data_IF_239960671373
#
_entry.id   IF_239960671373
#
_cell.length_a   1.000
_cell.length_b   1.000
_cell.length_c   1.000
_cell.angle_alpha   90.00
_cell.angle_beta   90.00
_cell.angle_gamma   90.00
#
_symmetry.space_group_name_H-M   'P 1'
#
loop_
_entity.id
_entity.type
_entity.pdbx_description
1 polymer ?
#
# COMPACT_ATOMS: atom_id res chain seq x y z
N UNK A 1 28.82 -17.14 -56.40
CA UNK A 1 27.97 -17.56 -54.84
C UNK A 1 28.69 -16.10 -54.06
N UNK A 2 27.86 -15.18 -53.71
CA UNK A 2 28.64 -13.65 -53.10
C UNK A 2 27.97 -13.91 -51.86
N UNK A 3 28.52 -13.51 -50.86
CA UNK A 3 28.41 -13.90 -49.34
C UNK A 3 26.84 -12.86 -48.64
N UNK A 4 26.56 -14.02 -47.53
CA UNK A 4 25.40 -13.49 -46.46
C UNK A 4 26.03 -14.18 -45.26
N UNK A 5 27.55 -13.97 -44.95
CA UNK A 5 27.90 -14.51 -43.71
C UNK A 5 27.86 -13.69 -42.65
N UNK A 6 27.34 -12.35 -42.87
CA UNK A 6 26.70 -11.42 -41.59
C UNK A 6 25.29 -10.83 -41.33
N UNK A 7 24.45 -11.77 -41.66
CA UNK A 7 23.12 -11.38 -41.50
C UNK A 7 22.58 -10.13 -40.74
N UNK A 8 23.04 -9.92 -39.24
CA UNK A 8 22.78 -9.24 -38.67
C UNK A 8 24.09 -8.86 -37.75
N UNK A 9 24.22 -7.18 -37.34
CA UNK A 9 25.59 -6.44 -36.21
C UNK A 9 25.58 -7.71 -34.76
N UNK A 10 24.43 -8.57 -34.95
CA UNK A 10 24.41 -9.68 -33.28
C UNK A 10 25.68 -11.04 -34.28
N UNK A 11 25.05 -10.95 -35.30
CA UNK A 11 26.30 -12.44 -35.92
C UNK A 11 27.38 -12.07 -36.19
N UNK A 12 27.43 -10.99 -36.67
CA UNK A 12 29.35 -10.10 -36.69
C UNK A 12 29.88 -10.69 -35.70
N UNK A 13 29.17 -10.28 -34.10
CA UNK A 13 30.00 -9.80 -32.73
C UNK A 13 30.19 -11.48 -32.04
N UNK A 14 28.88 -12.57 -32.80
CA UNK A 14 29.09 -13.76 -32.30
C UNK A 14 30.48 -14.72 -33.16
N UNK A 15 30.40 -13.98 -34.20
CA UNK A 15 31.43 -15.03 -35.30
C UNK A 15 33.02 -14.07 -35.37
N UNK A 16 33.06 -12.86 -35.19
CA UNK A 16 34.29 -12.49 -35.40
C UNK A 16 34.80 -12.90 -34.06
N UNK A 17 36.37 -12.50 -34.19
CA UNK A 17 37.45 -13.14 -33.07
C UNK A 17 36.81 -14.13 -32.17
N UNK A 18 36.33 -15.43 -32.62
CA UNK A 18 36.42 -16.38 -31.66
C UNK A 18 34.67 -16.19 -31.08
N UNK A 19 34.09 -14.94 -31.21
CA UNK A 19 32.66 -14.80 -30.17
C UNK A 19 33.14 -14.10 -28.88
N UNK A 20 34.52 -13.31 -28.81
CA UNK A 20 34.98 -12.79 -27.59
C UNK A 20 34.56 -11.64 -27.28
N UNK A 21 34.07 -10.84 -28.75
CA UNK A 21 32.83 -9.71 -28.35
C UNK A 21 31.75 -10.01 -27.96
N UNK A 22 31.15 -11.14 -28.59
CA UNK A 22 29.76 -11.71 -27.66
C UNK A 22 29.91 -11.31 -25.98
N UNK A 23 30.86 -11.86 -25.46
CA UNK A 23 30.76 -11.48 -24.02
C UNK A 23 31.15 -10.33 -23.17
N UNK A 24 31.83 -9.60 -24.05
CA UNK A 24 31.89 -8.28 -23.75
C UNK A 24 30.17 -7.29 -24.01
N UNK A 25 29.85 -8.30 -25.29
CA UNK A 25 28.63 -7.06 -25.53
C UNK A 25 27.86 -7.60 -24.12
N UNK A 26 27.63 -9.26 -23.63
CA UNK A 26 26.85 -9.56 -23.09
C UNK A 26 27.12 -9.39 -21.26
N UNK A 27 28.16 -9.06 -21.12
CA UNK A 27 28.62 -8.59 -19.74
C UNK A 27 28.17 -6.64 -19.98
N UNK A 28 28.14 -6.09 -20.79
CA UNK A 28 27.42 -4.55 -21.08
C UNK A 28 26.24 -4.54 -21.33
N UNK A 29 25.23 -5.35 -22.16
CA UNK A 29 23.95 -5.68 -21.94
C UNK A 29 23.72 -6.43 -20.50
N UNK A 30 24.21 -6.87 -20.08
CA UNK A 30 23.76 -7.37 -18.40
C UNK A 30 23.99 -6.30 -17.66
N UNK A 31 25.40 -5.67 -17.63
CA UNK A 31 25.28 -4.30 -16.79
C UNK A 31 24.02 -3.19 -16.85
N UNK A 32 23.73 -2.84 -18.19
CA UNK A 32 22.52 -2.40 -18.48
C UNK A 32 21.20 -2.48 -18.00
N UNK A 33 20.73 -3.62 -17.67
CA UNK A 33 20.06 -4.41 -17.27
C UNK A 33 19.15 -4.84 -18.40
N UNK A 34 19.81 -4.80 -19.76
CA UNK A 34 19.20 -5.28 -21.10
C UNK A 34 19.08 -6.99 -20.83
N UNK A 35 19.81 -7.82 -20.67
CA UNK A 35 19.76 -9.31 -20.91
C UNK A 35 19.13 -9.49 -19.54
N UNK A 36 17.60 -9.96 -19.56
CA UNK A 36 17.15 -10.80 -18.30
C UNK A 36 18.00 -12.02 -17.96
N UNK A 37 18.31 -12.19 -16.71
CA UNK A 37 18.16 -13.23 -15.88
C UNK A 37 17.28 -14.40 -16.26
N UNK A 38 17.76 -15.69 -16.67
CA UNK A 38 16.91 -16.47 -16.89
C UNK A 38 16.56 -17.32 -15.35
N UNK A 39 15.80 -16.31 -14.89
CA UNK A 39 15.14 -16.80 -13.39
C UNK A 39 13.68 -16.23 -13.78
N UNK A 40 12.38 -16.76 -12.99
CA UNK A 40 11.33 -16.16 -12.64
C UNK A 40 11.48 -14.69 -12.36
N UNK A 41 10.83 -13.72 -12.34
CA UNK A 41 11.44 -12.47 -12.20
C UNK A 41 10.63 -11.85 -10.12
N UNK A 42 9.56 -13.05 -9.94
CA UNK A 42 9.35 -13.33 -8.87
C UNK A 42 10.25 -14.17 -8.15
N UNK A 43 11.09 -14.54 -8.52
CA UNK A 43 12.19 -15.64 -7.48
C UNK A 43 12.34 -14.89 -6.55
N UNK A 44 12.59 -15.61 -5.16
CA UNK A 44 12.52 -14.79 -3.91
C UNK A 44 14.18 -14.72 -4.04
N UNK A 45 14.46 -13.14 -3.81
CA UNK A 45 15.59 -12.58 -3.62
C UNK A 45 16.08 -12.63 -2.06
N UNK A 46 17.51 -12.51 -1.47
CA UNK A 46 17.91 -12.38 -0.41
C UNK A 46 18.06 -11.11 -0.56
N UNK A 47 17.68 -10.07 0.56
CA UNK A 47 17.61 -9.25 1.06
C UNK A 47 19.19 -9.02 1.88
N UNK A 48 19.45 -7.30 1.36
CA UNK A 48 20.96 -6.97 1.61
C UNK A 48 21.43 -6.85 3.09
N UNK A 49 20.28 -6.81 4.09
CA UNK A 49 20.47 -7.08 5.78
C UNK A 49 19.65 -7.94 6.13
N UNK A 50 19.65 -8.20 7.54
CA UNK A 50 18.60 -9.23 8.06
C UNK A 50 17.24 -7.98 8.20
N UNK A 51 16.27 -8.91 7.50
CA UNK A 51 14.94 -7.91 7.43
C UNK A 51 14.25 -8.16 8.98
N UNK A 52 13.62 -7.56 9.55
CA UNK A 52 12.91 -7.24 10.69
C UNK A 52 11.09 -7.37 10.02
N UNK A 53 10.93 -7.24 9.11
CA UNK A 53 9.39 -7.91 8.64
C UNK A 53 9.48 -8.83 7.32
N UNK A 54 8.24 -9.51 7.02
CA UNK A 54 8.65 -10.30 5.83
C UNK A 54 7.60 -9.68 5.25
N UNK A 55 6.49 -9.63 5.39
CA UNK A 55 4.89 -8.83 4.93
C UNK A 55 4.55 -7.19 5.51
N UNK A 56 3.70 -6.54 4.59
CA UNK A 56 2.79 -5.33 4.95
C UNK A 56 1.49 -5.79 4.84
N UNK A 57 0.56 -5.59 5.71
CA UNK A 57 -0.34 -4.79 5.66
C UNK A 57 -0.87 -3.71 5.82
N UNK A 58 -0.74 -2.74 4.28
CA UNK A 58 -1.66 -1.49 4.73
C UNK A 58 -2.98 -0.81 4.51
N UNK A 59 -3.47 -0.58 5.75
CA UNK A 59 -4.74 -0.06 5.89
C UNK A 59 -4.66 1.38 5.50
N UNK A 60 -5.00 1.76 4.35
CA UNK A 60 -5.37 2.82 3.94
C UNK A 60 -6.35 3.45 3.80
N UNK A 61 -6.75 4.72 4.31
CA UNK A 61 -8.10 5.38 5.21
C UNK A 61 -8.25 6.48 3.90
N UNK A 62 -8.53 6.13 2.64
CA UNK A 62 -8.91 6.60 1.57
C UNK A 62 -9.71 8.16 2.04
N UNK A 63 -9.67 9.33 2.06
CA UNK A 63 -10.23 10.26 2.10
C UNK A 63 -9.62 10.57 3.54
N UNK A 64 -8.84 10.48 4.29
CA UNK A 64 -7.32 10.77 4.95
C UNK A 64 -8.50 11.71 6.42
N UNK A 65 -8.50 10.78 7.40
CA UNK A 65 -9.20 10.45 8.68
C UNK A 65 -8.62 11.93 9.45
N UNK A 66 -9.16 12.26 10.10
CA UNK A 66 -8.90 14.04 10.63
C UNK A 66 -7.94 13.51 11.57
N UNK A 67 -6.29 13.64 11.58
CA UNK A 67 -5.42 13.88 13.01
C UNK A 67 -5.90 14.37 14.43
N UNK A 68 -6.99 15.47 13.90
CA UNK A 68 -7.23 15.99 15.50
C UNK A 68 -8.62 15.95 16.01
N UNK A 69 -8.95 14.78 15.15
CA UNK A 69 -10.28 14.01 15.26
C UNK A 69 -10.52 12.80 15.71
N UNK A 70 -9.03 12.11 15.79
CA UNK A 70 -8.55 10.22 15.96
C UNK A 70 -7.51 10.68 16.96
N UNK A 71 -6.37 11.03 16.65
CA UNK A 71 -5.08 10.84 17.52
C UNK A 71 -4.10 11.69 17.87
N UNK A 72 -4.54 13.13 17.61
CA UNK A 72 -3.90 14.35 17.77
C UNK A 72 -4.23 15.28 18.66
N UNK A 73 -4.55 14.61 19.82
CA UNK A 73 -5.18 15.53 20.46
C UNK A 73 -5.07 17.15 21.07
N UNK A 74 -5.76 18.36 20.47
CA UNK A 74 -5.10 19.72 20.58
C UNK A 74 -6.17 20.44 21.69
N UNK A 75 -5.53 20.68 23.03
CA UNK A 75 -6.46 21.17 23.83
C UNK A 75 -6.39 22.89 23.38
N UNK A 76 -5.73 23.49 22.83
CA UNK A 76 -5.76 24.51 22.37
C UNK A 76 -6.85 24.64 20.86
N UNK A 77 -7.32 23.95 20.19
CA UNK A 77 -7.83 23.81 19.20
C UNK A 77 -9.51 23.60 20.05
N UNK A 78 -9.66 23.10 20.90
CA UNK A 78 -10.87 22.64 21.69
C UNK A 78 -11.25 24.22 22.58
N UNK A 79 -10.25 24.77 23.01
CA UNK A 79 -10.52 25.85 23.92
C UNK A 79 -11.23 27.47 22.94
N UNK A 80 -10.44 27.29 22.11
CA UNK A 80 -10.67 28.35 20.82
C UNK A 80 -11.92 28.03 19.76
N UNK A 81 -12.22 26.80 20.10
CA UNK A 81 -13.84 26.74 18.94
C UNK A 81 -14.14 27.60 18.84
N UNK A 82 -14.10 28.13 17.23
CA UNK A 82 -15.31 29.43 16.79
C UNK A 82 -14.59 30.54 17.02
N UNK A 83 -13.31 30.86 17.41
CA UNK A 83 -12.14 31.68 17.39
C UNK A 83 -11.60 31.80 15.96
N UNK A 84 -10.67 33.38 15.55
CA UNK A 84 -10.40 32.75 14.53
C UNK A 84 -8.69 31.76 14.96
N UNK A 85 -8.63 31.23 13.51
CA UNK A 85 -7.64 30.42 13.87
C UNK A 85 -6.15 31.49 13.18
N UNK A 86 -5.43 31.45 14.19
CA UNK A 86 -3.88 33.22 13.56
C UNK A 86 -3.60 32.00 12.88
N UNK A 87 -2.89 32.46 11.48
CA UNK A 87 -1.72 32.02 10.45
C UNK A 87 -2.52 31.03 9.86
N UNK A 88 -3.53 31.04 9.80
CA UNK A 88 -4.61 29.88 9.01
C UNK A 88 -4.21 30.32 7.42
N UNK A 89 -4.30 29.71 6.63
CA UNK A 89 -4.65 30.31 5.14
C UNK A 89 -5.78 29.59 4.44
N UNK A 90 -7.22 30.05 4.22
CA UNK A 90 -7.97 29.78 3.98
C UNK A 90 -7.70 29.30 2.86
N UNK A 91 -6.90 28.84 2.00
CA UNK A 91 -6.95 28.38 0.25
C UNK A 91 -5.60 27.13 0.86
N UNK A 92 -5.59 26.51 2.02
CA UNK A 92 -4.53 25.42 2.37
C UNK A 92 -5.10 24.39 1.78
N UNK A 93 -6.44 24.16 1.92
CA UNK A 93 -7.50 22.75 1.15
C UNK A 93 -8.30 23.11 -0.04
N UNK A 94 -8.41 22.21 -0.30
CA UNK A 94 -9.27 22.05 -1.92
C UNK A 94 -10.46 23.25 -2.16
N UNK A 95 -11.23 23.53 -0.96
CA UNK A 95 -12.47 24.56 -1.32
C UNK A 95 -11.60 25.55 -0.03
N UNK A 96 -12.32 26.96 0.39
CA UNK A 96 -11.71 27.51 0.90
C UNK A 96 -13.08 27.43 2.16
N UNK A 97 -11.70 27.93 3.14
CA UNK A 97 -12.23 27.53 4.71
C UNK A 97 -12.93 28.78 5.20
N UNK A 98 -12.93 28.85 6.57
CA UNK A 98 -13.74 29.84 7.28
C UNK A 98 -12.42 30.75 8.06
N UNK A 99 -11.46 30.06 8.57
CA UNK A 99 -10.53 30.87 8.89
C UNK A 99 -10.43 30.51 11.11
N UNK A 100 -11.89 29.87 10.82
CA UNK A 100 -12.16 29.73 12.29
C UNK A 100 -12.05 28.14 12.94
N UNK A 101 -11.21 27.90 13.54
CA UNK A 101 -11.24 26.80 14.71
C UNK A 101 -12.25 26.16 14.67
N UNK A 102 -12.43 25.09 14.60
CA UNK A 102 -13.14 23.53 14.69
C UNK A 102 -12.35 22.94 15.32
N UNK A 103 -13.30 23.10 17.05
CA UNK A 103 -12.83 22.13 18.03
C UNK A 103 -13.14 20.72 17.78
N UNK A 104 -12.47 19.45 17.73
CA UNK A 104 -13.05 17.98 17.90
C UNK A 104 -14.25 17.87 18.23
N UNK A 105 -15.11 17.10 17.81
CA UNK A 105 -16.36 17.32 18.16
C UNK A 105 -16.50 15.72 19.06
N UNK A 106 -15.66 14.88 19.02
CA UNK A 106 -15.56 13.68 19.71
C UNK A 106 -14.70 13.93 21.19
N UNK A 107 -14.96 12.96 22.42
CA UNK A 107 -14.02 13.41 23.84
C UNK A 107 -12.86 12.20 23.67
N UNK A 108 -12.06 12.77 24.42
CA UNK A 108 -10.45 12.44 23.88
C UNK A 108 -9.96 11.35 25.42
N UNK A 109 -9.52 10.27 25.53
CA UNK A 109 -8.58 9.79 26.11
C UNK A 109 -7.29 9.14 26.72
N UNK A 110 -6.42 9.42 27.11
CA UNK A 110 -5.15 8.76 26.99
C UNK A 110 -5.48 7.32 27.51
N UNK A 111 -4.66 6.30 26.33
CA UNK A 111 -4.94 4.47 26.40
C UNK A 111 -3.36 4.24 26.82
N UNK A 112 -3.41 2.74 27.25
CA UNK A 112 -1.83 2.62 27.24
C UNK A 112 -1.35 3.22 28.27
N UNK A 113 0.40 2.25 28.12
CA UNK A 113 1.65 2.23 29.09
C UNK A 113 2.10 3.86 28.10
N UNK A 114 1.81 4.02 27.01
CA UNK A 114 2.11 5.22 25.82
C UNK A 114 1.52 6.41 26.13
N UNK A 115 0.25 6.04 27.10
CA UNK A 115 -0.15 7.43 27.31
C UNK A 115 -0.96 8.22 26.19
N UNK A 116 -1.26 7.13 24.83
CA UNK A 116 -1.30 7.75 23.48
C UNK A 116 -2.88 8.01 23.68
N UNK A 117 -3.50 9.52 23.49
CA UNK A 117 -4.52 10.34 23.57
C UNK A 117 -5.30 9.11 21.96
N UNK A 118 -6.41 8.95 22.37
CA UNK A 118 -7.29 8.34 21.19
C UNK A 118 -8.77 8.82 21.22
N UNK A 119 -9.41 9.34 20.09
CA UNK A 119 -10.74 9.62 20.58
C UNK A 119 -11.53 8.32 20.65
N UNK A 120 -12.76 8.85 21.39
CA UNK A 120 -13.82 7.85 21.56
C UNK A 120 -14.39 7.11 20.74
N UNK A 121 -14.13 7.66 19.00
CA UNK A 121 -14.37 6.53 18.28
C UNK A 121 -13.94 5.48 17.62
N UNK A 122 -12.67 5.56 18.17
CA UNK A 122 -11.63 4.85 17.86
C UNK A 122 -11.41 3.83 19.36
N UNK A 123 -12.62 3.13 20.36
CA UNK A 123 -12.00 2.29 21.21
C UNK A 123 -11.31 0.61 21.15
N UNK A 124 -11.57 0.06 19.87
CA UNK A 124 -10.60 -1.20 19.46
C UNK A 124 -9.32 -1.36 19.58
N UNK A 125 -8.90 -0.17 18.71
CA UNK A 125 -7.29 0.33 18.52
C UNK A 125 -6.82 1.06 19.57
N UNK A 126 -7.31 1.79 19.95
CA UNK A 126 -7.38 2.60 21.60
C UNK A 126 -6.44 1.32 22.55
N UNK A 127 -6.55 0.01 22.39
CA UNK A 127 -6.29 -1.16 22.84
C UNK A 127 -4.85 -1.33 23.08
N UNK A 128 -4.64 -0.94 21.49
CA UNK A 128 -3.28 -1.19 21.01
C UNK A 128 -2.28 -0.33 20.70
N UNK A 129 -2.07 1.05 21.71
CA UNK A 129 -1.43 1.87 21.19
C UNK A 129 -0.14 1.39 21.41
N UNK A 130 -0.10 0.48 22.67
CA UNK A 130 1.63 0.23 23.13
C UNK A 130 2.32 -0.76 21.99
N UNK A 131 1.26 -1.20 20.83
CA UNK A 131 2.18 -1.70 19.95
C UNK A 131 2.37 -0.84 18.72
N UNK A 132 2.00 0.07 18.60
CA UNK A 132 1.81 1.22 17.82
C UNK A 132 3.20 2.33 17.62
N UNK A 133 3.58 2.84 16.80
CA UNK A 133 4.27 3.98 16.80
C UNK A 133 3.75 5.30 16.03
N UNK A 134 3.22 6.32 16.08
CA UNK A 134 2.82 7.27 15.89
C UNK A 134 3.33 7.94 15.53
N UNK A 135 3.65 9.04 13.94
CA UNK A 135 4.36 9.70 13.04
C UNK A 135 3.39 10.99 13.08
N UNK A 136 2.91 12.04 14.30
CA UNK A 136 2.29 13.26 14.75
C UNK A 136 2.82 14.35 13.08
N UNK A 137 3.63 14.17 12.66
CA UNK A 137 4.89 15.02 11.88
C UNK A 137 4.33 14.92 10.27
N UNK A 138 3.62 13.96 9.77
CA UNK A 138 3.42 13.78 8.35
C UNK A 138 3.09 14.85 7.56
N UNK A 139 3.40 15.12 6.25
CA UNK A 139 3.42 15.76 5.59
C UNK A 139 3.07 15.43 4.00
N UNK A 140 2.70 16.27 3.07
CA UNK A 140 1.90 15.66 1.51
C UNK A 140 2.37 16.92 0.80
N UNK A 141 2.84 16.98 -0.14
CA UNK A 141 2.98 18.07 -1.29
C UNK A 141 1.24 18.28 -2.07
N UNK A 142 0.42 17.62 -2.26
CA UNK A 142 -1.11 17.39 -2.91
C UNK A 142 -2.02 17.45 -1.55
N UNK A 143 -3.04 18.35 -1.75
CA UNK A 143 -4.04 18.57 -1.10
C UNK A 143 -5.19 17.93 -1.71
N UNK A 144 -5.04 17.50 -3.03
CA UNK A 144 -6.13 16.48 -3.72
C UNK A 144 -5.78 14.91 -3.69
N UNK A 145 -6.77 14.72 -3.74
CA UNK A 145 -6.90 12.90 -3.45
C UNK A 145 -6.07 12.49 -4.58
N UNK A 146 -6.32 12.50 -5.66
CA UNK A 146 -5.70 11.68 -6.62
C UNK A 146 -4.26 11.84 -6.91
N UNK A 147 -3.59 13.13 -6.79
CA UNK A 147 -2.31 13.38 -6.59
C UNK A 147 -1.43 12.59 -5.49
N UNK A 148 -2.53 13.08 -4.28
CA UNK A 148 -2.01 12.61 -3.06
C UNK A 148 -1.57 11.13 -2.67
N UNK A 149 -2.69 10.45 -3.08
CA UNK A 149 -2.66 8.64 -3.18
C UNK A 149 -1.84 8.30 -4.37
N UNK A 150 -1.01 9.07 -5.37
CA UNK A 150 -0.04 8.42 -5.79
C UNK A 150 1.01 9.06 -5.23
N UNK A 151 1.06 10.01 -4.57
CA UNK A 151 2.50 10.65 -3.64
C UNK A 151 2.42 9.21 -2.44
N UNK A 152 1.32 9.22 -1.59
CA UNK A 152 1.46 8.48 -0.86
C UNK A 152 1.93 6.93 -1.33
N UNK A 153 1.31 6.75 -2.44
CA UNK A 153 2.45 4.89 -2.58
C UNK A 153 3.45 5.03 -3.71
N UNK A 154 3.83 5.88 -3.95
CA UNK A 154 4.89 6.00 -5.42
C UNK A 154 5.87 7.07 -4.79
N UNK A 155 5.71 8.42 -3.73
CA UNK A 155 6.36 9.09 -3.79
C UNK A 155 6.41 10.11 -4.57
N UNK A 156 5.64 10.23 -5.67
CA UNK A 156 5.03 11.13 -6.79
C UNK A 156 3.79 11.45 -6.80
N UNK A 157 3.91 12.78 -7.10
CA UNK A 157 2.22 13.56 -7.18
C UNK A 157 1.87 13.05 -9.04
N UNK A 158 2.67 12.46 -9.71
CA UNK A 158 1.83 12.05 -10.89
C UNK A 158 1.83 10.48 -11.52
N UNK A 159 0.91 9.84 -12.56
CA UNK A 159 1.16 8.97 -12.84
C UNK A 159 2.30 8.31 -13.18
N UNK A 160 2.92 7.01 -13.66
CA UNK A 160 3.30 6.04 -14.20
C UNK A 160 4.47 5.94 -13.47
N UNK A 161 4.50 5.91 -12.12
CA UNK A 161 5.76 5.40 -10.97
C UNK A 161 5.28 4.32 -10.41
N UNK A 162 6.13 3.46 -10.15
CA UNK A 162 5.89 2.31 -9.22
C UNK A 162 5.31 2.33 -7.86
N UNK A 163 4.12 1.72 -7.30
CA UNK A 163 4.43 1.72 -6.16
C UNK A 163 4.97 1.34 -4.85
N UNK A 164 4.81 1.15 -3.78
CA UNK A 164 5.74 0.67 -2.62
C UNK A 164 5.57 -1.41 -2.43
N UNK A 165 4.31 -1.55 -3.07
CA UNK A 165 4.21 -2.99 -3.49
C UNK A 165 5.09 -3.36 -4.52
N UNK A 166 4.71 -2.86 -5.42
CA UNK A 166 5.86 -3.02 -6.84
C UNK A 166 7.68 -2.70 -6.65
N UNK A 167 7.77 -2.16 -5.39
CA UNK A 167 9.11 -1.68 -5.20
C UNK A 167 9.36 -3.13 -4.08
N UNK A 168 8.86 -3.07 -3.30
CA UNK A 168 9.19 -4.68 -2.14
C UNK A 168 9.17 -5.92 -3.46
N UNK A 169 8.16 -6.67 -4.31
CA UNK A 169 8.08 -7.27 -4.66
C UNK A 169 9.30 -7.40 -5.89
N UNK A 170 9.57 -6.30 -6.60
CA UNK A 170 10.92 -6.38 -7.33
C UNK A 170 11.96 -6.22 -6.66
N UNK A 171 11.98 -5.73 -5.68
CA UNK A 171 13.63 -6.02 -4.73
C UNK A 171 13.55 -7.62 -4.06
N UNK A 172 12.41 -8.28 -3.98
CA UNK A 172 12.44 -9.24 -3.01
C UNK A 172 11.88 -10.89 -3.61
N UNK A 173 11.15 -10.50 -4.47
CA UNK A 173 10.47 -11.83 -5.12
C UNK A 173 8.91 -11.90 -4.90
N UNK A 174 8.81 -13.11 -4.33
CA UNK A 174 7.91 -13.80 -3.58
C UNK A 174 8.19 -15.36 -3.10
N UNK A 175 7.99 -15.07 -1.97
CA UNK A 175 8.08 -16.33 -1.37
C UNK A 175 6.93 -17.91 -1.29
N UNK A 176 5.99 -17.19 -2.01
CA UNK A 176 4.50 -18.14 -2.18
C UNK A 176 4.57 -18.22 -3.80
N UNK A 177 4.49 -19.33 -4.14
CA UNK A 177 4.43 -19.25 -5.78
C UNK A 177 2.88 -19.91 -6.34
N UNK A 178 1.88 -20.04 -5.35
CA UNK A 178 1.01 -19.69 -5.90
C UNK A 178 -0.28 -18.58 -5.51
N UNK A 179 0.06 -17.67 -4.79
CA UNK A 179 -0.39 -15.84 -4.68
C UNK A 179 0.33 -15.53 -5.46
N UNK A 180 -0.14 -14.61 -5.28
CA UNK A 180 0.05 -12.89 -5.79
C UNK A 180 1.07 -12.40 -4.53
N UNK A 181 2.51 -11.99 -5.23
CA UNK A 181 3.01 -11.05 -4.23
C UNK A 181 2.79 -10.00 -3.53
N UNK A 182 1.62 -9.19 -4.33
CA UNK A 182 1.16 -7.54 -4.31
C UNK A 182 -0.39 -7.53 -3.93
N UNK A 183 -0.89 -7.92 -3.43
CA UNK A 183 -2.67 -7.60 -3.65
C UNK A 183 -2.85 -6.09 -2.61
N UNK A 184 -4.20 -6.07 -3.77
CA UNK A 184 -4.92 -4.99 -3.42
C UNK A 184 -6.64 -5.24 -3.11
N UNK A 185 -7.23 -4.83 -2.05
CA UNK A 185 -8.24 -4.76 -1.31
C UNK A 185 -9.17 -3.71 -1.62
N UNK A 186 -10.36 -3.31 -2.14
CA UNK A 186 -10.91 -2.24 -2.16
C UNK A 186 -12.75 -2.80 -2.22
N UNK A 187 -13.36 -2.11 -1.24
CA UNK A 187 -15.01 -1.98 -1.73
C UNK A 187 -15.20 -1.01 -2.66
N UNK A 188 -15.40 0.38 -2.88
CA UNK A 188 -15.22 1.10 -3.99
C UNK A 188 -14.14 1.05 -3.96
N UNK A 189 -13.60 1.65 -5.70
CA UNK A 189 -12.55 1.64 -5.85
C UNK A 189 -12.23 2.96 -6.00
N UNK A 190 -10.72 3.59 -4.80
CA UNK A 190 -10.40 4.20 -4.58
C UNK A 190 -10.28 5.61 -6.18
N UNK A 191 -10.01 6.84 -5.51
CA UNK A 191 -9.97 8.09 -6.47
C UNK A 191 -8.62 7.88 -6.92
N UNK A 192 -8.59 8.37 -8.55
CA UNK A 192 -7.30 7.60 -9.05
C UNK A 192 -7.26 6.47 -9.72
N UNK A 193 -7.98 5.24 -9.57
CA UNK A 193 -8.07 3.61 -10.00
C UNK A 193 -6.63 3.18 -9.74
N UNK A 194 -6.53 2.49 -10.55
CA UNK A 194 -5.43 1.30 -10.63
C UNK A 194 -4.18 1.87 -10.56
N UNK A 195 -3.75 3.45 -11.69
CA UNK A 195 -2.65 4.25 -11.76
C UNK A 195 -2.00 4.02 -10.02
N UNK A 196 -2.58 4.18 -9.32
CA UNK A 196 -2.08 4.50 -7.55
C UNK A 196 -1.46 3.45 -7.03
N UNK A 197 -1.71 1.99 -7.64
CA UNK A 197 -0.87 0.58 -7.31
C UNK A 197 -0.58 0.42 -8.29
N UNK A 198 0.22 0.69 -9.55
CA UNK A 198 0.64 0.17 -10.67
C UNK A 198 1.73 0.43 -10.64
N UNK A 199 2.69 -0.94 -11.05
CA UNK A 199 3.86 -0.51 -11.51
C UNK A 199 4.60 -0.01 -12.22
N UNK A 200 4.00 0.85 -12.80
CA UNK A 200 4.90 1.78 -13.29
C UNK A 200 5.42 1.43 -14.86
N UNK A 201 6.44 2.18 -14.48
CA UNK A 201 7.74 1.36 -15.93
C UNK A 201 8.31 0.10 -15.32
N UNK A 202 8.20 -0.94 -14.39
CA UNK A 202 8.60 -1.95 -13.61
C UNK A 202 7.96 -2.60 -14.31
N UNK A 203 8.19 -3.81 -14.79
CA UNK A 203 8.38 -5.15 -15.59
C UNK A 203 6.50 -4.98 -14.69
N UNK A 204 5.00 -5.64 -15.91
CA UNK A 204 4.33 -6.18 -15.31
C UNK A 204 3.61 -7.07 -13.96
N UNK A 205 4.68 -8.20 -14.37
CA UNK A 205 5.01 -9.23 -12.98
C UNK A 205 4.53 -8.26 -11.68
N UNK A 206 5.47 -7.20 -11.65
CA UNK A 206 5.38 -6.47 -10.07
C UNK A 206 3.88 -5.58 -10.09
N UNK A 207 2.98 -5.86 -10.88
CA UNK A 207 1.66 -5.04 -10.84
C UNK A 207 1.13 -5.81 -9.85
N UNK A 208 0.16 -5.35 -8.93
CA UNK A 208 -0.88 -5.57 -7.99
C UNK A 208 -2.03 -6.30 -8.12
N UNK A 209 -2.34 -7.50 -7.72
CA UNK A 209 -3.70 -7.81 -8.34
C UNK A 209 -4.41 -7.30 -7.23
N UNK A 210 -5.61 -6.35 -8.52
CA UNK A 210 -6.43 -5.60 -7.27
C UNK A 210 -8.11 -6.73 -7.04
N UNK A 211 -8.31 -6.55 -5.90
CA UNK A 211 -9.54 -7.84 -5.27
C UNK A 211 -10.57 -6.57 -5.08
N UNK A 212 -11.94 -7.23 -4.87
CA UNK A 212 -13.46 -7.06 -4.67
C UNK A 212 -13.63 -7.96 -3.54
N UNK A 213 -13.23 -8.19 -2.72
CA UNK A 213 -13.98 -9.23 -1.42
C UNK A 213 -15.06 -9.70 -0.96
N UNK A 214 -15.84 -8.67 -2.07
CA UNK A 214 -17.58 -8.32 -1.49
C UNK A 214 -18.26 -9.26 -2.87
N UNK A 215 -17.28 -9.60 -4.23
CA UNK A 215 -17.82 -10.23 -5.08
C UNK A 215 -17.76 -11.96 -5.04
N UNK A 216 -18.68 -12.49 -5.35
CA UNK A 216 -18.53 -14.09 -5.26
C UNK A 216 -17.32 -14.53 -6.41
N UNK A 217 -16.71 -13.92 -6.84
CA UNK A 217 -15.67 -13.95 -7.69
C UNK A 217 -14.61 -12.93 -7.38
N UNK A 218 -14.09 -12.77 -6.42
CA UNK A 218 -13.08 -11.60 -5.89
C UNK A 218 -12.13 -11.09 -7.12
N UNK A 219 -11.88 -11.88 -7.87
CA UNK A 219 -10.28 -11.83 -9.15
C UNK A 219 -10.98 -12.39 -10.19
N UNK A 220 -11.25 -10.88 -10.90
CA UNK A 220 -11.92 -11.21 -12.45
C UNK A 220 -11.33 -11.87 -13.26
N UNK A 221 -11.97 -12.62 -14.16
CA UNK A 221 -11.24 -13.35 -14.84
C UNK A 221 -10.87 -15.36 -14.40
N UNK A 222 -10.35 -15.05 -13.32
CA UNK A 222 -10.00 -16.29 -12.54
C UNK A 222 -10.03 -17.44 -13.56
N UNK A 223 -11.71 -17.48 -12.86
CA UNK A 223 -12.60 -18.87 -13.00
C UNK A 223 -12.73 -19.34 -14.12
N UNK A 224 -11.71 -21.07 -14.24
CA UNK A 224 -12.09 -21.77 -15.73
C UNK A 224 -13.02 -21.33 -16.44
N UNK A 225 -13.59 -21.47 -17.86
CA UNK A 225 -14.92 -21.51 -18.28
C UNK A 225 -15.24 -22.87 -18.29
N UNK A 226 -16.43 -22.88 -18.07
CA UNK A 226 -17.09 -24.16 -17.85
C UNK A 226 -17.30 -25.30 -18.56
N UNK A 227 -16.96 -24.46 -19.72
CA UNK A 227 -16.66 -25.99 -21.16
C UNK A 227 -15.60 -26.71 -21.16
N UNK A 228 -14.63 -26.46 -20.24
CA UNK A 228 -13.38 -27.00 -19.89
C UNK A 228 -13.76 -27.89 -18.76
N UNK A 229 -12.44 -28.99 -18.78
CA UNK A 229 -12.14 -29.78 -17.72
C UNK A 229 -10.49 -29.08 -17.32
N UNK A 230 -10.07 -29.62 -16.21
CA UNK A 230 -8.41 -29.29 -15.61
C UNK A 230 -7.55 -29.60 -16.80
N UNK A 231 -6.88 -30.93 -17.13
CA UNK A 231 -7.00 -31.54 -18.34
C UNK A 231 -7.12 -30.83 -19.48
N UNK A 232 -7.68 -30.70 -19.76
CA UNK A 232 -8.26 -29.51 -21.18
C UNK A 232 -7.54 -27.67 -21.03
N UNK A 233 -7.79 -27.44 -19.81
CA UNK A 233 -7.15 -26.08 -19.51
C UNK A 233 -6.18 -26.20 -19.46
N UNK A 234 -5.33 -26.93 -18.73
CA UNK A 234 -3.57 -27.29 -18.49
C UNK A 234 -3.09 -27.81 -19.78
N UNK A 235 -3.88 -28.79 -20.97
CA UNK A 235 -3.33 -28.69 -22.25
C UNK A 235 -3.10 -27.63 -23.00
N UNK A 236 -4.73 -26.48 -22.80
CA UNK A 236 -4.34 -25.17 -23.40
C UNK A 236 -3.46 -24.36 -23.07
N UNK A 237 -3.15 -24.12 -21.65
CA UNK A 237 -2.45 -23.47 -21.13
C UNK A 237 -0.80 -23.90 -21.61
N UNK A 238 -0.33 -25.24 -21.43
CA UNK A 238 1.15 -25.82 -22.13
C UNK A 238 1.33 -25.32 -23.34
N UNK A 239 0.17 -25.33 -24.40
CA UNK A 239 0.43 -24.45 -26.29
C UNK A 239 0.29 -23.40 -25.95
N UNK A 240 -0.05 -22.36 -24.98
CA UNK A 240 -0.35 -21.37 -24.80
C UNK A 240 1.42 -20.85 -24.69
N UNK A 241 2.21 -21.79 -23.57
CA UNK A 241 3.39 -21.48 -22.69
C UNK A 241 4.42 -22.11 -23.98
N UNK A 242 4.27 -23.22 -24.87
CA UNK A 242 4.70 -23.26 -25.48
C UNK A 242 5.15 -22.63 -26.93
N UNK A 243 3.96 -21.90 -27.64
CA UNK A 243 3.75 -20.75 -28.53
C UNK A 243 4.62 -19.11 -27.95
N UNK A 244 4.32 -18.79 -26.69
CA UNK A 244 4.78 -17.75 -25.79
C UNK A 244 6.50 -18.26 -25.57
N UNK A 245 7.13 -19.19 -25.41
CA UNK A 245 8.34 -19.34 -24.98
C UNK A 245 9.03 -19.43 -26.92
N UNK A 246 8.66 -20.24 -27.89
CA UNK A 246 9.19 -20.09 -28.94
C UNK A 246 8.96 -18.84 -28.92
N UNK A 247 8.27 -17.61 -29.55
CA UNK A 247 8.00 -16.08 -29.12
C UNK A 247 9.16 -15.41 -28.33
N UNK A 248 9.37 -15.85 -27.19
CA UNK A 248 10.41 -14.91 -26.24
C UNK A 248 11.46 -15.34 -27.21
N UNK A 249 12.10 -16.78 -27.41
CA UNK A 249 12.80 -17.16 -28.40
C UNK A 249 13.73 -16.19 -29.16
N UNK A 250 12.91 -15.84 -30.18
CA UNK A 250 13.49 -14.34 -30.64
C UNK A 250 13.17 -13.36 -30.34
N UNK A 251 13.09 -12.89 -29.29
CA UNK A 251 12.98 -11.29 -28.23
C UNK A 251 14.05 -11.71 -26.88
N UNK A 252 15.16 -12.16 -26.46
CA UNK A 252 15.42 -12.56 -25.73
C UNK A 252 15.10 -11.12 -24.12
N UNK A 253 15.23 -9.36 -24.89
CA UNK A 253 15.27 -8.66 -24.31
C UNK A 253 13.85 -8.05 -23.93
N UNK A 254 13.01 -9.19 -24.74
CA UNK A 254 11.34 -8.37 -24.09
C UNK A 254 10.87 -8.88 -22.94
N UNK A 255 11.16 -8.60 -22.12
CA UNK A 255 10.62 -8.81 -20.35
C UNK A 255 9.13 -8.83 -20.45
N UNK A 256 8.43 -7.93 -20.88
CA UNK A 256 6.69 -8.14 -20.36
C UNK A 256 6.57 -9.12 -21.50
N UNK A 257 6.80 -9.82 -22.19
CA UNK A 257 6.14 -11.39 -22.44
C UNK A 257 6.52 -12.30 -22.06
N UNK A 258 8.31 -12.19 -21.12
CA UNK A 258 8.12 -13.31 -19.87
C UNK A 258 7.59 -12.98 -18.60
N UNK A 259 7.00 -11.39 -18.40
CA UNK A 259 6.20 -11.55 -17.49
C UNK A 259 4.95 -11.62 -17.35
N UNK A 260 4.15 -11.84 -18.73
CA UNK A 260 2.61 -12.17 -19.62
C UNK A 260 2.49 -13.73 -19.12
N UNK A 261 3.57 -14.35 -18.93
CA UNK A 261 3.88 -15.83 -19.01
C UNK A 261 3.65 -16.54 -17.54
N UNK A 262 4.57 -15.63 -16.87
CA UNK A 262 4.17 -15.65 -15.39
C UNK A 262 3.13 -16.01 -14.35
N UNK A 263 2.49 -14.27 -15.22
CA UNK A 263 1.10 -14.00 -14.63
C UNK A 263 -0.02 -15.13 -15.36
N UNK A 264 -0.29 -15.84 -16.05
CA UNK A 264 -0.92 -16.91 -16.73
C UNK A 264 -0.57 -18.04 -16.10
N UNK A 265 0.75 -18.42 -15.27
CA UNK A 265 0.78 -19.69 -14.64
C UNK A 265 0.39 -19.10 -12.94
N UNK A 266 0.58 -18.10 -12.70
CA UNK A 266 0.15 -17.43 -11.52
C UNK A 266 -1.42 -18.08 -11.26
N UNK A 267 -2.06 -17.35 -12.52
CA UNK A 267 -3.61 -17.44 -12.65
C UNK A 267 -4.08 -19.01 -12.37
N UNK A 268 -3.19 -19.54 -13.06
CA UNK A 268 -3.46 -21.14 -12.97
C UNK A 268 -3.48 -21.52 -11.66
N UNK A 269 -2.61 -21.23 -11.03
CA UNK A 269 -2.42 -21.90 -9.54
C UNK A 269 -3.35 -21.24 -8.41
N UNK A 270 -3.79 -20.12 -8.74
CA UNK A 270 -4.52 -19.54 -7.95
C UNK A 270 -5.52 -20.01 -8.09
N UNK A 271 -6.32 -20.72 -9.10
CA UNK A 271 -7.85 -21.68 -8.97
C UNK A 271 -7.97 -22.30 -8.14
N UNK A 272 -6.58 -23.09 -7.61
CA UNK A 272 -6.70 -24.00 -6.50
C UNK A 272 -6.65 -23.53 -4.99
N UNK A 273 -5.59 -22.44 -4.77
CA UNK A 273 -5.19 -22.03 -3.73
C UNK A 273 -6.06 -21.09 -3.17
N UNK A 274 -6.33 -20.23 -3.97
CA UNK A 274 -7.16 -18.83 -3.93
C UNK A 274 -8.55 -19.10 -3.29
N UNK A 275 -9.28 -19.89 -3.65
CA UNK A 275 -10.58 -20.27 -2.45
C UNK A 275 -10.06 -20.36 -1.35
N UNK A 276 -9.18 -21.34 -0.82
CA UNK A 276 -8.66 -21.10 0.68
C UNK A 276 -8.63 -20.32 1.31
N UNK A 277 -7.87 -19.12 0.81
CA UNK A 277 -7.57 -17.73 1.19
C UNK A 277 -8.99 -17.06 1.33
N UNK A 278 -10.09 -17.04 0.08
CA UNK A 278 -11.03 -15.74 0.00
C UNK A 278 -12.10 -16.53 0.94
N UNK A 279 -12.30 -17.83 0.98
CA UNK A 279 -13.45 -18.49 1.57
C UNK A 279 -13.28 -18.14 3.26
N UNK A 280 -13.39 -16.73 3.67
CA UNK A 280 -14.16 -16.96 5.01
C UNK A 280 -14.78 -17.40 5.73
N UNK A 281 -15.98 -18.31 5.02
CA UNK A 281 -16.92 -18.83 5.88
C UNK A 281 -16.28 -19.90 6.64
N UNK A 282 -15.11 -20.52 6.66
CA UNK A 282 -14.32 -21.70 6.99
C UNK A 282 -13.86 -20.76 8.60
N UNK A 283 -13.75 -19.56 8.98
CA UNK A 283 -13.66 -19.01 9.99
C UNK A 283 -14.85 -19.86 11.01
N UNK A 284 -14.59 -19.54 12.60
CA UNK A 284 -15.09 -19.74 13.50
C UNK A 284 -15.97 -18.78 13.86
N UNK A 285 -17.44 -18.91 14.42
CA UNK A 285 -18.73 -17.80 14.52
C UNK A 285 -17.72 -16.86 15.63
N UNK A 286 -17.27 -17.45 16.39
CA UNK A 286 -16.07 -15.94 17.52
C UNK A 286 -15.40 -15.15 16.66
N UNK A 287 -14.29 -15.96 15.74
CA UNK A 287 -13.89 -15.13 14.82
C UNK A 287 -14.36 -14.33 13.60
N UNK A 288 -15.41 -14.81 13.25
CA UNK A 288 -16.53 -13.85 12.24
C UNK A 288 -16.69 -12.96 13.25
N UNK A 289 -17.38 -13.29 14.00
CA UNK A 289 -17.67 -11.64 15.32
C UNK A 289 -16.99 -10.76 15.56
N UNK A 290 -15.15 -11.13 15.93
CA UNK A 290 -14.42 -10.32 16.36
C UNK A 290 -13.75 -9.47 15.38
N UNK A 291 -14.12 -9.94 13.67
CA UNK A 291 -14.12 -8.70 12.93
C UNK A 291 -15.40 -8.33 12.57
N UNK A 292 -16.42 -8.11 13.08
CA UNK A 292 -17.16 -7.52 13.18
C UNK A 292 -18.33 -7.84 11.59
N UNK A 293 -17.82 -9.16 11.00
CA UNK A 293 -18.62 -9.75 10.14
C UNK A 293 -20.84 -9.67 10.08
N UNK A 294 -20.72 -9.76 11.49
CA UNK A 294 -22.41 -10.26 11.50
C UNK A 294 -23.12 -8.22 11.64
N UNK A 295 -21.78 -7.05 11.39
CA UNK A 295 -22.25 -6.02 11.45
C UNK A 295 -22.13 -5.43 10.30
N UNK A 296 -23.33 -5.06 10.21
CA UNK A 296 -23.85 -4.19 8.23
C UNK A 296 -22.33 -2.90 8.01
N UNK A 297 -22.20 -2.41 9.21
CA UNK A 297 -21.61 -1.56 9.02
C UNK A 297 -19.76 -1.62 8.81
N UNK A 298 -19.56 -2.51 9.20
CA UNK A 298 -18.15 -2.90 9.67
C UNK A 298 -18.00 -4.42 8.46
N UNK A 299 -18.88 -5.83 8.26
CA UNK A 299 -18.71 -6.69 7.56
C UNK A 299 -17.78 -6.49 5.99
N UNK A 300 -17.79 -5.52 5.20
CA UNK A 300 -17.26 -5.64 4.20
C UNK A 300 -15.46 -5.18 4.54
N UNK A 301 -15.29 -4.28 5.58
CA UNK A 301 -13.93 -4.21 5.86
C UNK A 301 -12.86 -5.45 6.92
N UNK A 302 -14.40 -5.47 7.80
CA UNK A 302 -13.91 -6.73 8.52
C UNK A 302 -13.67 -8.08 7.32
N UNK A 303 -14.19 -8.16 6.31
CA UNK A 303 -13.58 -9.42 5.54
C UNK A 303 -12.24 -9.27 4.78
N UNK A 304 -12.06 -7.78 4.34
CA UNK A 304 -10.82 -7.34 3.70
C UNK A 304 -9.26 -7.70 4.51
N UNK A 305 -9.90 -7.02 6.09
CA UNK A 305 -8.94 -7.35 7.29
C UNK A 305 -8.60 -9.00 7.37
N UNK A 306 -9.67 -9.73 7.62
CA UNK A 306 -9.47 -10.95 7.82
C UNK A 306 -8.83 -11.97 6.63
N UNK A 307 -9.12 -11.69 5.23
CA UNK A 307 -8.57 -11.82 4.31
C UNK A 307 -6.91 -11.39 4.67
N UNK A 308 -7.11 -10.31 4.38
CA UNK A 308 -5.51 -9.52 4.73
C UNK A 308 -4.72 -10.46 5.56
N UNK A 309 -5.08 -10.75 6.76
CA UNK A 309 -4.56 -11.60 7.97
C UNK A 309 -4.18 -13.24 7.29
N UNK A 310 -5.39 -13.74 6.50
CA UNK A 310 -5.06 -14.92 5.73
C UNK A 310 -4.17 -15.00 4.54
N UNK A 311 -3.67 -14.06 3.87
CA UNK A 311 -3.16 -13.51 2.92
C UNK A 311 -1.49 -13.58 3.24
N UNK A 312 -1.26 -12.97 4.88
CA UNK A 312 -0.03 -12.63 4.55
C UNK A 312 0.40 -14.11 5.76
N UNK A 313 -0.34 -14.96 5.84
CA UNK A 313 -0.46 -16.18 7.15
C UNK A 313 0.03 -17.26 5.50
N UNK A 314 -0.21 -17.07 4.58
CA UNK A 314 0.18 -17.45 3.40
C UNK A 314 1.35 -16.71 2.65
N UNK A 315 1.72 -16.01 3.09
CA UNK A 315 3.02 -15.83 2.89
C UNK A 315 3.01 -14.93 1.72
N UNK A 316 2.00 -13.63 1.41
CA UNK A 316 1.29 -12.82 0.67
C UNK A 316 2.51 -11.27 1.38
N UNK A 317 3.53 -10.95 0.61
CA UNK A 317 4.25 -10.34 1.01
C UNK A 317 3.91 -8.48 0.81
N UNK A 318 2.60 -8.39 0.21
CA UNK A 318 2.26 -6.56 0.26
C UNK A 318 0.82 -6.97 0.15
N UNK A 319 0.09 -6.63 1.07
CA UNK A 319 -1.58 -6.29 1.06
C UNK A 319 -1.76 -5.05 1.70
N UNK A 320 -2.38 -4.47 0.65
CA UNK A 320 -3.38 -3.15 0.66
C UNK A 320 -4.54 -2.80 0.77
N UNK A 321 -4.76 -2.80 1.57
CA UNK A 321 -6.91 -2.72 1.92
C UNK A 321 -7.02 -1.08 2.00
N UNK A 322 -7.92 -0.59 0.99
CA UNK A 322 -8.24 0.73 0.92
C UNK A 322 -10.01 0.75 1.75
N UNK A 323 -10.03 1.84 2.22
CA UNK A 323 -11.36 1.88 2.74
C UNK A 323 -12.31 1.67 2.19
N UNK A 324 -13.32 1.04 3.29
CA UNK A 324 -14.91 0.98 3.04
C UNK A 324 -15.49 1.14 3.87
N UNK A 325 -16.69 2.12 3.69
CA UNK A 325 -17.94 2.29 4.67
C UNK A 325 -19.19 2.14 3.58
N UNK A 326 -20.07 1.33 4.16
CA UNK A 326 -21.31 1.44 3.49
C UNK A 326 -22.49 2.60 3.86
N UNK A 327 -21.83 3.74 4.53
CA UNK A 327 -22.05 4.65 4.45
C UNK A 327 -21.17 5.73 4.65
N UNK A 328 -21.72 6.91 4.03
CA UNK A 328 -20.58 8.28 4.06
C UNK A 328 -21.05 9.69 4.29
N UNK A 329 -22.22 9.79 5.42
CA UNK A 329 -22.35 11.28 5.51
C UNK A 329 -21.07 12.16 5.75
N UNK A 330 -21.75 13.12 5.92
CA UNK A 330 -21.09 14.58 6.43
C UNK A 330 -19.94 14.94 5.20
N UNK A 331 -20.51 14.69 4.28
CA UNK A 331 -19.84 15.09 2.84
C UNK A 331 -19.14 14.23 2.49
N UNK A 332 -18.85 13.20 2.58
CA UNK A 332 -17.92 12.09 2.33
C UNK A 332 -18.47 11.06 1.33
N UNK A 333 -17.63 10.20 0.00
CA UNK A 333 -18.42 9.67 -1.06
C UNK A 333 -17.47 8.52 -1.00
N UNK A 334 -18.13 7.47 -1.39
CA UNK A 334 -18.03 6.36 -1.40
C UNK A 334 -16.47 5.65 -1.63
N UNK A 335 -15.54 6.58 -2.49
CA UNK A 335 -14.04 6.72 -3.06
C UNK A 335 -12.95 7.12 -1.68
N UNK A 336 -13.56 8.06 -1.26
CA UNK A 336 -13.10 8.61 -0.10
C UNK A 336 -13.92 9.05 1.00
N UNK A 337 -13.69 7.83 2.06
CA UNK A 337 -15.40 7.62 2.97
C UNK A 337 -14.70 8.93 4.01
N UNK A 338 -13.85 9.07 4.13
CA UNK A 338 -13.27 9.85 5.32
C UNK A 338 -12.80 11.03 5.39
N UNK A 339 -13.84 11.89 3.79
CA UNK A 339 -13.83 12.91 3.57
C UNK A 339 -14.97 14.20 3.97
N UNK A 340 -14.73 14.19 4.97
CA UNK A 340 -15.71 14.72 5.89
C UNK A 340 -16.08 16.32 5.85
N UNK A 341 -16.17 16.47 4.48
CA UNK A 341 -16.43 18.59 4.49
C UNK A 341 -17.34 19.23 4.61
N UNK A 342 -18.22 18.79 5.27
CA UNK A 342 -19.83 19.08 6.00
C UNK A 342 -19.93 18.59 7.21
N UNK A 343 -19.74 17.58 7.75
CA UNK A 343 -19.72 17.48 9.11
C UNK A 343 -19.12 15.93 9.27
N UNK A 344 -17.75 16.50 10.39
CA UNK A 344 -16.89 15.44 11.17
C UNK A 344 -17.35 14.57 11.94
N UNK A 345 -18.57 14.90 13.01
CA UNK A 345 -18.79 13.84 13.88
C UNK A 345 -19.97 12.89 13.28
N UNK A 346 -20.46 13.14 12.43
CA UNK A 346 -21.49 12.29 11.82
C UNK A 346 -20.42 11.44 11.04
N UNK A 347 -19.50 11.87 9.83
CA UNK A 347 -18.60 11.34 8.49
C UNK A 347 -17.85 10.26 9.47
N UNK A 348 -17.06 10.79 11.00
CA UNK A 348 -16.12 9.84 11.66
C UNK A 348 -16.52 8.84 11.92
N UNK A 349 -17.77 9.11 12.68
CA UNK A 349 -18.66 7.73 13.18
C UNK A 349 -18.76 6.48 12.82
N UNK A 350 -19.63 7.08 11.12
CA UNK A 350 -19.96 6.37 10.68
C UNK A 350 -18.37 5.66 10.04
N UNK A 351 -17.62 6.26 9.44
CA UNK A 351 -16.58 5.25 9.17
C UNK A 351 -15.59 4.87 10.39
N UNK A 352 -15.99 5.13 11.92
CA UNK A 352 -14.70 4.19 12.99
C UNK A 352 -15.75 3.06 12.99
N UNK A 353 -16.97 3.64 12.50
CA UNK A 353 -18.18 2.18 12.61
C UNK A 353 -17.78 1.04 12.21
N UNK A 354 -17.09 1.67 10.86
CA UNK A 354 -17.02 0.25 9.42
C UNK A 354 -15.33 -0.08 9.83
N UNK A 355 -14.60 0.80 10.27
CA UNK A 355 -12.77 0.59 10.46
C UNK A 355 -12.72 -0.52 11.78
N UNK A 356 -13.12 0.48 12.77
CA UNK A 356 -12.40 0.29 14.20
C UNK A 356 -12.44 -1.02 15.01
N UNK A 357 -13.61 -1.66 15.42
CA UNK A 357 -13.49 -3.44 15.10
C UNK A 357 -12.64 -4.37 14.24
N UNK A 358 -12.33 -4.23 13.29
CA UNK A 358 -11.70 -4.90 12.29
C UNK A 358 -10.05 -4.75 12.25
N UNK A 359 -9.88 -3.46 12.67
CA UNK A 359 -8.77 -3.49 12.69
C UNK A 359 -8.04 -3.80 13.93
N UNK A 360 -8.54 -3.43 15.13
CA UNK A 360 -8.58 -4.13 16.15
C UNK A 360 -8.57 -5.18 16.38
N UNK A 361 -9.58 -6.23 15.40
CA UNK A 361 -9.73 -7.70 15.47
C UNK A 361 -7.97 -7.93 14.65
N UNK A 362 -7.39 -7.59 13.58
CA UNK A 362 -6.92 -7.81 13.02
C UNK A 362 -5.41 -7.88 13.69
N UNK A 363 -5.01 -6.48 14.87
CA UNK A 363 -4.45 -6.89 15.55
C UNK A 363 -4.13 -7.84 16.68
N UNK A 364 -5.27 -7.89 17.19
CA UNK A 364 -5.07 -8.74 17.97
C UNK A 364 -4.86 -10.02 17.26
N UNK A 365 -5.69 -10.78 16.56
CA UNK A 365 -5.96 -11.92 15.52
C UNK A 365 -4.27 -12.51 15.64
N UNK A 366 -3.15 -11.49 14.22
CA UNK A 366 -1.87 -11.45 14.35
C UNK A 366 -1.15 -11.72 15.33
N UNK A 367 -1.41 -10.98 16.41
CA UNK A 367 -0.64 -11.03 17.76
C UNK A 367 -0.73 -12.76 18.59
N UNK A 368 -2.46 -13.07 18.53
CA UNK A 368 -2.36 -14.27 18.77
C UNK A 368 -1.61 -15.54 17.74
N UNK A 369 -1.28 -15.02 16.85
CA UNK A 369 -0.71 -16.05 15.45
C UNK A 369 0.86 -15.91 15.84
N UNK A 370 1.30 -15.00 16.44
CA UNK A 370 2.46 -14.52 16.35
C UNK A 370 2.84 -14.03 15.05
N UNK A 371 2.09 -13.37 14.42
CA UNK A 371 2.24 -13.45 12.81
C UNK A 371 2.65 -11.42 13.10
N UNK A 372 2.66 -10.86 13.95
CA UNK A 372 2.73 -9.38 14.12
C UNK A 372 4.17 -8.95 14.36
N UNK A 373 4.99 -9.81 14.69
CA UNK A 373 6.57 -9.78 15.10
C UNK A 373 7.54 -9.89 13.48
N UNK A 374 6.32 -10.88 12.60
CA UNK A 374 7.32 -10.37 11.41
C UNK A 374 5.86 -9.68 10.25
N UNK A 375 5.02 -8.86 10.45
CA UNK A 375 4.00 -8.09 9.47
C UNK A 375 4.06 -6.66 10.39
N UNK A 376 4.39 -6.05 8.86
CA UNK A 376 4.56 -4.23 9.46
C UNK A 376 2.89 -4.27 9.14
N UNK A 377 2.00 -3.58 10.23
CA UNK A 377 0.65 -2.96 9.78
C UNK A 377 0.97 -1.48 9.99
N UNK A 378 0.44 -0.89 8.88
CA UNK A 378 0.68 0.49 8.32
C UNK A 378 -1.03 1.12 8.19
N UNK A 379 -1.37 2.28 8.95
CA UNK A 379 -2.56 2.78 8.86
C UNK A 379 -2.27 4.32 9.05
N UNK A 380 -3.22 5.05 7.36
CA UNK A 380 -3.57 6.15 7.43
C UNK A 380 -4.08 6.57 6.20
N UNK A 381 -4.09 7.91 5.95
CA UNK A 381 -4.46 8.51 4.60
C UNK A 381 -3.32 9.24 3.66
N UNK A 382 -3.66 9.40 2.62
CA UNK A 382 -2.51 10.74 1.78
C UNK A 382 -2.85 12.17 2.32
N UNK A 383 -3.38 12.45 3.45
CA UNK A 383 -2.72 13.44 3.98
C UNK A 383 -4.01 13.85 5.38
N UNK A 384 -3.88 15.26 6.21
CA UNK A 384 -4.34 15.24 6.99
C UNK A 384 -6.05 15.73 6.84
N UNK A 385 -6.81 17.07 7.97
CA UNK A 385 -7.51 17.78 8.00
C UNK A 385 -7.42 19.30 8.43
N UNK A 386 -7.77 20.45 7.87
CA UNK A 386 -7.67 21.53 8.29
C UNK A 386 -8.30 21.66 9.56
N UNK A 387 -7.72 22.45 10.85
CA UNK A 387 -8.13 22.83 11.75
C UNK A 387 -9.34 23.69 12.04
N UNK A 388 -9.86 24.57 11.09
CA UNK A 388 -10.47 25.60 10.93
C UNK A 388 -11.90 25.09 10.09
N UNK A 389 -12.91 25.33 10.52
CA UNK A 389 -13.84 25.03 9.43
C UNK A 389 -13.96 25.25 8.28
N UNK A 390 -15.32 24.12 7.38
CA UNK A 390 -14.98 24.73 5.85
C UNK A 390 -16.92 25.23 5.44
N UNK A 391 -17.08 26.32 6.80
CA UNK A 391 -18.28 26.39 6.78
C UNK A 391 -19.57 26.34 7.68
N UNK A 392 -19.20 25.01 8.05
CA UNK A 392 -20.37 23.87 8.76
C UNK A 392 -19.33 23.05 10.18
N UNK A 393 -20.03 22.10 9.98
CA UNK A 393 -19.16 21.01 11.09
C UNK A 393 -18.05 20.22 10.39
N UNK A 394 -18.00 20.91 9.21
CA UNK A 394 -16.82 19.75 8.33
C UNK A 394 -15.41 20.46 8.32
N UNK A 395 -14.17 19.85 7.64
CA UNK A 395 -12.70 20.42 7.44
C UNK A 395 -12.24 20.04 6.05
N UNK A 396 -11.40 21.17 5.74
CA UNK A 396 -11.45 20.96 4.23
C UNK A 396 -9.63 19.96 4.39
N UNK A 397 -9.13 19.71 3.54
CA UNK A 397 -8.28 19.11 2.94
C UNK A 397 -6.82 19.47 3.50
N UNK A 398 -5.92 19.04 4.39
CA UNK A 398 -4.71 19.92 5.25
C UNK A 398 -3.30 18.93 4.87
N UNK A 399 -2.67 19.68 3.74
CA UNK A 399 -1.55 18.23 2.96
C UNK A 399 -0.18 18.54 3.97
N UNK A 400 0.14 19.38 5.09
CA UNK A 400 0.71 19.84 6.20
C UNK A 400 0.74 19.10 7.03
N UNK A 401 0.24 18.83 8.05
CA UNK A 401 0.24 18.08 8.87
C UNK A 401 -1.43 16.83 8.99
N UNK A 402 -0.73 15.53 9.07
CA UNK A 402 -1.79 14.42 8.96
C UNK A 402 -0.58 13.29 10.30
N UNK A 403 -1.54 12.35 10.62
CA UNK A 403 -1.00 11.40 11.76
C UNK A 403 -1.52 10.00 10.65
N UNK A 404 -0.37 9.31 10.80
CA UNK A 404 -0.04 7.49 10.42
C UNK A 404 0.63 6.72 11.87
N UNK A 405 0.49 5.66 11.91
CA UNK A 405 0.90 4.82 12.81
C UNK A 405 1.35 3.68 11.54
N UNK A 406 2.22 2.63 12.72
CA UNK A 406 2.92 1.35 12.27
C UNK A 406 3.24 0.62 13.37
N UNK A 407 2.98 -0.27 13.21
CA UNK A 407 2.83 -1.48 14.75
C UNK A 407 3.54 -3.24 13.78
N UNK A 408 4.14 -3.71 14.41
CA UNK A 408 4.91 -4.86 13.92
C UNK A 408 5.62 -4.77 13.45
N UNK A 409 6.21 -5.83 12.80
CA UNK A 409 7.08 -5.95 11.69
C UNK A 409 8.36 -5.41 11.93
N UNK A 410 9.16 -5.27 13.38
CA UNK A 410 10.25 -4.89 13.71
C UNK A 410 10.20 -2.84 13.99
N UNK A 411 8.81 -2.74 14.63
CA UNK A 411 8.24 -1.30 14.74
C UNK A 411 8.70 -1.43 16.66
N UNK A 412 9.12 -0.40 16.98
CA UNK A 412 9.54 0.02 18.42
C UNK A 412 7.65 0.32 19.26
N UNK A 413 6.93 -0.03 19.17
CA UNK A 413 5.76 -0.03 19.99
C UNK A 413 5.85 1.12 21.11
N UNK A 414 4.44 1.63 21.61
CA UNK A 414 4.40 3.22 22.65
C UNK A 414 5.33 4.07 22.26
N UNK A 415 6.23 4.39 20.93
CA UNK A 415 6.24 5.39 20.40
C UNK A 415 6.19 6.32 19.76
N UNK A 416 5.83 7.74 20.07
CA UNK A 416 5.31 9.01 19.58
C UNK A 416 6.26 9.91 19.27
N UNK A 417 6.65 9.93 17.65
CA UNK A 417 7.34 10.74 16.45
C UNK A 417 6.88 11.81 16.13
N UNK A 418 7.81 12.97 15.84
CA UNK A 418 7.30 13.80 15.88
C UNK A 418 6.25 14.91 16.49
N UNK A 419 5.82 15.87 15.95
CA UNK A 419 4.77 16.97 16.24
C UNK A 419 3.70 17.77 15.18
N UNK A 420 2.58 17.89 15.14
CA UNK A 420 2.08 18.94 14.61
C UNK A 420 2.03 20.25 15.61
N UNK A 421 1.75 21.51 15.35
CA UNK A 421 1.16 22.56 15.84
C UNK A 421 0.57 22.24 16.69
N UNK A 422 0.47 23.67 17.90
CA UNK A 422 -1.02 23.66 18.52
C UNK A 422 -2.35 23.62 18.36
N UNK A 423 -2.26 23.61 16.88
CA UNK A 423 -3.73 23.24 16.25
C UNK A 423 -4.03 22.51 15.51
N UNK A 424 -2.86 21.33 15.19
CA UNK A 424 -2.88 20.54 14.69
C UNK A 424 -2.75 20.42 12.65
N UNK A 425 -2.48 21.98 12.35
CA UNK A 425 -2.22 22.89 11.33
C UNK A 425 -1.19 22.28 10.65
N UNK A 426 -0.18 22.66 10.78
CA UNK A 426 1.12 22.61 10.42
C UNK A 426 2.29 21.53 11.21
N UNK A 427 2.58 20.12 10.78
CA UNK A 427 3.89 19.65 11.34
C UNK A 427 5.22 20.27 11.44
N UNK A 428 5.88 20.44 12.51
CA UNK A 428 6.76 21.79 13.50
C UNK A 428 7.79 20.94 14.04
N UNK A 429 8.18 19.37 14.11
CA UNK A 429 8.74 18.79 14.98
C UNK A 429 9.13 17.45 14.55
N UNK A 430 10.12 17.08 13.89
CA UNK A 430 10.48 15.83 12.96
C UNK A 430 9.44 15.66 11.49
N UNK A 431 9.61 16.73 11.16
CA UNK A 431 8.60 16.78 9.96
C UNK A 431 8.82 15.79 9.10
N UNK A 432 7.96 14.79 8.56
CA UNK A 432 8.16 13.16 7.74
C UNK A 432 7.51 13.39 6.83
N UNK A 433 8.55 13.09 5.36
CA UNK A 433 7.63 12.78 4.42
C UNK A 433 7.46 11.62 3.49
N UNK A 434 6.23 11.34 3.29
CA UNK A 434 6.39 9.80 2.60
C UNK A 434 7.08 8.73 2.30
N UNK A 435 8.39 9.81 1.53
CA UNK A 435 9.95 9.06 1.47
C UNK A 435 10.43 8.61 2.07
N UNK A 436 10.43 9.40 3.49
CA UNK A 436 10.79 8.92 4.85
C UNK A 436 10.13 7.68 5.34
N UNK A 437 9.10 7.64 4.99
CA UNK A 437 8.06 6.54 5.67
C UNK A 437 8.39 5.15 4.56
N UNK A 438 8.36 5.12 3.54
CA UNK A 438 9.19 4.26 2.34
C UNK A 438 10.27 4.04 2.48
N UNK A 439 11.40 5.18 2.84
CA UNK A 439 12.85 4.18 2.82
C UNK A 439 12.81 3.58 4.26
N UNK A 440 12.00 4.07 5.50
CA UNK A 440 11.77 2.80 6.94
C UNK A 440 10.82 1.71 6.86
N UNK A 441 10.57 1.52 5.67
CA UNK A 441 9.71 0.53 5.61
C UNK A 441 10.63 -0.36 4.56
N UNK A 442 11.46 0.31 3.74
CA UNK A 442 11.85 -0.33 3.21
C UNK A 442 13.48 -1.16 3.81
N UNK A 443 13.78 -0.24 4.58
CA UNK A 443 14.88 -0.59 5.71
C UNK A 443 14.50 -2.12 6.18
N UNK A 444 13.27 -2.14 7.30
CA UNK A 444 12.56 -2.99 8.05
C UNK A 444 12.36 -4.48 6.71
N UNK A 445 12.26 -4.40 5.62
CA UNK A 445 12.34 -5.14 4.79
C UNK A 445 13.78 -5.92 4.25
N UNK A 446 15.30 -5.33 5.18
CA UNK A 446 16.19 -5.57 4.46
C UNK A 446 16.64 -4.84 3.14
N UNK A 447 16.04 -3.88 2.53
CA UNK A 447 16.56 -3.06 1.29
C UNK A 447 17.15 -1.84 1.77
N UNK A 448 18.07 -1.70 0.56
CA UNK A 448 18.61 -0.54 0.70
C UNK A 448 17.83 0.69 -0.35
N UNK A 449 16.79 1.41 0.44
CA UNK A 449 15.88 2.31 -0.60
C UNK A 449 17.18 3.17 -1.73
N UNK A 450 18.58 3.37 -1.51
CA UNK A 450 19.42 3.90 -2.14
C UNK A 450 19.90 3.67 -3.06
N UNK A 451 20.03 1.99 -3.10
CA UNK A 451 19.95 1.16 -3.81
C UNK A 451 19.34 0.35 -4.61
N UNK A 452 18.10 0.86 -4.50
CA UNK A 452 17.00 0.02 -5.14
C UNK A 452 16.30 1.00 -6.65
N UNK A 453 17.51 0.43 -7.40
CA UNK A 453 17.46 1.24 -8.48
C UNK A 453 16.62 0.50 -10.11
N UNK A 454 15.98 1.07 -10.77
CA UNK A 454 15.88 0.48 -12.31
C UNK A 454 16.35 1.57 -13.40
N UNK A 455 16.82 1.06 -14.61
CA UNK A 455 17.24 1.65 -15.86
C UNK A 455 15.84 1.85 -16.73
N UNK A 456 15.35 2.75 -16.65
CA UNK A 456 14.56 3.28 -17.18
C UNK A 456 14.54 4.65 -18.39
N UNK A 457 14.14 5.01 -19.24
CA UNK A 457 14.76 5.78 -20.57
C UNK A 457 16.11 6.01 -19.99
N UNK A 458 17.00 5.75 -20.38
CA UNK A 458 18.50 6.24 -20.31
C UNK A 458 19.21 6.06 -18.94
N UNK A 459 18.09 6.33 -17.70
CA UNK A 459 19.05 6.95 -16.44
C UNK A 459 18.58 5.60 -15.60
N UNK A 460 19.59 5.80 -14.53
CA UNK A 460 19.02 4.93 -12.94
C UNK A 460 18.21 5.42 -12.52
N UNK A 461 16.78 5.11 -12.29
CA UNK A 461 15.79 5.87 -11.60
C UNK A 461 16.13 5.13 -9.92
N UNK A 462 16.25 5.60 -9.33
CA UNK A 462 15.73 5.04 -7.67
C UNK A 462 14.52 5.29 -7.78
N UNK A 463 14.23 4.25 -6.68
CA UNK A 463 12.76 4.22 -6.54
C UNK A 463 11.89 4.67 -5.77
N UNK A 464 12.31 5.19 -5.12
CA UNK A 464 12.18 6.36 -3.52
C UNK A 464 12.19 7.72 -4.20
N UNK A 465 13.20 7.76 -5.34
CA UNK A 465 12.99 9.57 -6.35
C UNK A 465 14.87 9.62 -5.78
N UNK A 466 14.47 11.09 -5.58
CA UNK A 466 15.62 11.81 -4.79
C UNK A 466 15.75 12.05 -3.41
N UNK A 467 14.72 11.61 -2.31
CA UNK A 467 14.47 12.16 -1.57
C UNK A 467 14.23 10.93 -0.14
N UNK A 468 14.14 10.67 1.24
CA UNK A 468 14.04 9.88 2.21
C UNK A 468 14.90 9.49 2.94
N UNK A 469 14.69 9.75 4.19
CA UNK A 469 15.72 9.30 5.63
C UNK A 469 14.92 8.35 6.51
N UNK A 470 15.72 7.22 6.98
CA UNK A 470 15.01 6.32 7.70
C UNK A 470 14.74 6.93 9.20
N UNK A 471 13.59 6.48 9.77
CA UNK A 471 13.35 6.90 10.43
C UNK A 471 13.72 6.15 12.01
N UNK A 472 14.89 5.98 12.22
CA UNK A 472 15.52 5.14 12.75
C UNK A 472 14.66 5.80 14.78
N UNK A 473 14.45 6.32 15.17
CA UNK A 473 13.72 6.60 16.40
C UNK A 473 12.18 5.79 16.97
N UNK A 474 11.29 4.91 15.33
CA UNK A 474 10.38 4.12 15.69
C UNK A 474 11.09 2.68 15.46
N UNK A 475 11.83 2.19 14.90
CA UNK A 475 12.86 0.98 14.80
C UNK A 475 13.05 0.23 16.23
N UNK A 476 12.65 -1.02 16.44
CA UNK A 476 13.38 -1.29 18.14
C UNK A 476 14.28 -2.42 17.90
#
# INVERSE_FOLDING_TARGET
>A
MTDRFLSSRRNFLEKAGLGFGSLALTDMLSRQGVVAAPQNPLASAAPEFAPQAKAVIWLFQTGSPSQVDTFDYKPELQRRSGEVLEGADPKTGFFTTSGKCLGSPFAFKQHGQSGTWVSEVLPNMARHVDDMAFIYSCYSQSNNHTPAMLEANSGMIRQGHPSMGSWLTYGLGSDNDNLPAYVVMHGTKPRGGDPIWASGFLPSVYQATALDPRKPKPIDNLARHESFNDNQQRSLLDALRHTNQRHAGDRPFDGDLRARLESFELAYRMQTSAPEVFDVSTESPATQEMYGLNRKESQDYGKQCLIARRLVESGVRFVQVFASSTSTPGGGVADVPWDGHSDIKANHQACAASMDQPVGALLDDLKARGLLDSTLVIWGGEFGRTSDSQGGGGRDHNPHAYTTWMAGGGIKGGTHYGASDEFGYKAVENRTSVHDIHATVLHLFGLNHKKLTYRFNGRDFRLTDVAGEIIHDIIA
#
